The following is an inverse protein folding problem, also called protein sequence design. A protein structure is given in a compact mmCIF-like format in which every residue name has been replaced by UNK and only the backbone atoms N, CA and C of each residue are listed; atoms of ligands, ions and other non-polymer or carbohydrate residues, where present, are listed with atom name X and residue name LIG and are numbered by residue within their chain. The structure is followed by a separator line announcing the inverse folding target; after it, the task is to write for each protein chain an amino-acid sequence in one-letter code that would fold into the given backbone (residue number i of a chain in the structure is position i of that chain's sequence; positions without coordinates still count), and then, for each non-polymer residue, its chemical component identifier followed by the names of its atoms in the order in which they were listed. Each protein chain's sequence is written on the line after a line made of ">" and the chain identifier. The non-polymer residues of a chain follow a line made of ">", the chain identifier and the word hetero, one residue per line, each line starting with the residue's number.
data_IF_176999025644
#
_entry.id   IF_176999025644
#
_cell.length_a   1.000
_cell.length_b   1.000
_cell.length_c   1.000
_cell.angle_alpha   90.00
_cell.angle_beta   90.00
_cell.angle_gamma   90.00
#
_symmetry.space_group_name_H-M   'P 1'
#
loop_
_entity.id
_entity.type
_entity.pdbx_description
1 polymer ?
#
# COMPACT_ATOMS: atom_id res chain seq x y z
N UNK A 1 3.30 -13.27 -16.82
CA UNK A 1 2.66 -13.66 -16.15
C UNK A 1 2.41 -13.49 -14.86
N UNK A 2 0.87 -13.44 -14.25
CA UNK A 2 0.66 -12.89 -12.94
C UNK A 2 0.14 -13.68 -12.10
N UNK A 3 0.98 -13.87 -10.94
CA UNK A 3 -0.12 -14.96 -9.86
C UNK A 3 -0.62 -14.08 -8.79
N UNK A 4 -1.84 -14.63 -8.79
CA UNK A 4 -3.01 -14.06 -8.17
C UNK A 4 -4.08 -14.45 -7.36
N UNK A 5 -4.31 -14.24 -5.97
CA UNK A 5 -5.34 -14.69 -5.30
C UNK A 5 -6.81 -15.03 -5.78
N UNK A 6 -7.33 -16.18 -5.94
CA UNK A 6 -8.57 -16.16 -6.60
C UNK A 6 -9.61 -15.32 -5.61
N UNK A 7 -9.81 -14.87 -5.02
CA UNK A 7 -10.45 -14.06 -3.73
C UNK A 7 -10.05 -12.03 -4.06
N UNK A 8 -9.42 -12.07 -5.34
CA UNK A 8 -9.67 -10.71 -6.13
C UNK A 8 -10.86 -10.56 -6.98
N UNK A 9 -11.18 -9.55 -6.85
CA UNK A 9 -12.35 -9.02 -7.98
C UNK A 9 -12.14 -9.55 -9.27
N UNK A 10 -13.44 -9.72 -9.89
CA UNK A 10 -13.88 -10.17 -10.99
C UNK A 10 -13.54 -9.19 -12.37
N UNK A 11 -13.39 -7.75 -11.69
CA UNK A 11 -12.40 -6.93 -12.77
C UNK A 11 -11.19 -6.39 -12.53
N UNK A 12 -10.58 -6.92 -11.87
CA UNK A 12 -9.10 -7.02 -11.48
C UNK A 12 -8.40 -7.90 -12.24
N UNK A 13 -8.80 -9.00 -12.49
CA UNK A 13 -8.44 -9.85 -13.43
C UNK A 13 -9.17 -10.18 -14.40
N UNK A 14 -9.63 -9.28 -15.34
CA UNK A 14 -10.22 -8.92 -16.45
C UNK A 14 -9.80 -8.08 -16.94
N UNK A 15 -9.38 -6.91 -16.45
CA UNK A 15 -8.33 -6.01 -16.65
C UNK A 15 -7.08 -6.59 -16.97
N UNK A 16 -6.40 -6.95 -16.02
CA UNK A 16 -5.46 -7.91 -16.35
C UNK A 16 -5.19 -8.59 -17.50
N UNK A 17 -6.07 -9.49 -17.66
CA UNK A 17 -6.30 -10.49 -18.88
C UNK A 17 -6.27 -9.28 -20.25
N UNK A 18 -7.37 -8.57 -20.07
CA UNK A 18 -7.29 -7.75 -21.45
C UNK A 18 -5.72 -6.68 -21.54
N UNK A 19 -5.22 -6.29 -20.70
CA UNK A 19 -3.08 -6.02 -20.97
C UNK A 19 -2.31 -6.76 -21.05
N UNK A 20 -3.40 -8.45 -21.78
CA UNK A 20 -2.50 -9.58 -22.32
C UNK A 20 -1.67 -10.43 -20.96
N UNK A 21 -2.09 -10.18 -19.73
CA UNK A 21 -1.34 -11.04 -18.55
C UNK A 21 -2.18 -12.33 -18.75
N UNK A 22 -1.01 -13.70 -18.85
CA UNK A 22 -1.07 -15.00 -18.61
C UNK A 22 -1.56 -15.01 -16.70
N UNK A 23 -2.94 -15.27 -16.21
CA UNK A 23 -3.28 -15.28 -15.06
C UNK A 23 -3.02 -17.03 -14.15
N UNK A 24 -2.48 -16.88 -13.48
CA UNK A 24 -2.20 -18.26 -12.28
C UNK A 24 -2.49 -17.49 -11.35
N UNK A 25 -4.02 -18.49 -11.13
CA UNK A 25 -5.13 -18.39 -9.76
C UNK A 25 -4.68 -19.51 -8.72
N UNK A 26 -4.11 -18.72 -7.48
CA UNK A 26 -4.15 -19.77 -6.43
C UNK A 26 -4.92 -19.48 -4.82
N UNK A 27 -5.06 -20.09 -4.23
CA UNK A 27 -5.86 -19.96 -3.21
C UNK A 27 -5.07 -18.73 -2.14
N UNK A 28 -6.24 -17.98 -1.48
CA UNK A 28 -5.67 -16.87 -0.55
C UNK A 28 -5.19 -17.26 0.60
N UNK A 29 -3.84 -17.40 0.90
CA UNK A 29 -2.99 -17.76 1.87
C UNK A 29 -2.38 -17.12 2.18
N UNK A 30 -1.33 -17.16 3.73
CA UNK A 30 -1.16 -16.57 4.32
C UNK A 30 0.70 -15.99 4.09
N UNK A 31 1.78 -15.65 4.43
CA UNK A 31 3.19 -15.66 3.54
C UNK A 31 3.66 -16.60 4.06
N UNK A 32 3.69 -17.30 5.25
CA UNK A 32 4.30 -18.04 5.34
C UNK A 32 3.82 -19.69 4.75
N UNK A 33 2.72 -19.90 4.39
CA UNK A 33 2.22 -20.97 3.37
C UNK A 33 2.90 -21.36 2.28
N UNK A 34 3.65 -22.10 2.13
CA UNK A 34 4.31 -22.41 0.05
C UNK A 34 3.47 -21.94 -0.93
N UNK A 35 1.90 -22.59 -0.54
CA UNK A 35 1.23 -22.16 -1.89
C UNK A 35 0.81 -20.33 -1.76
N UNK A 36 1.12 -19.57 -0.95
CA UNK A 36 0.77 -18.17 -0.81
C UNK A 36 1.57 -17.77 -2.37
N UNK A 37 0.52 -17.01 -3.00
CA UNK A 37 0.98 -16.67 -4.23
C UNK A 37 2.14 -15.58 -4.38
N UNK A 38 2.92 -15.01 -4.37
CA UNK A 38 4.23 -14.59 -3.69
C UNK A 38 5.10 -15.31 -3.92
N UNK A 39 5.06 -16.49 -3.17
CA UNK A 39 6.04 -17.84 -2.77
C UNK A 39 6.12 -18.78 -4.47
N UNK A 40 4.66 -19.27 -4.92
CA UNK A 40 4.34 -19.56 -6.55
C UNK A 40 4.73 -18.60 -7.22
N UNK A 41 4.88 -17.40 -7.08
CA UNK A 41 5.47 -16.60 -8.35
C UNK A 41 7.01 -16.81 -8.17
N UNK A 42 7.86 -16.78 -7.29
CA UNK A 42 9.10 -17.09 -7.02
C UNK A 42 9.75 -18.67 -7.48
N UNK A 43 8.82 -19.47 -7.48
CA UNK A 43 8.72 -20.94 -7.76
C UNK A 43 8.15 -20.71 -9.34
N UNK A 44 7.23 -20.41 -9.75
CA UNK A 44 7.20 -20.48 -11.30
C UNK A 44 8.74 -19.35 -11.87
N UNK A 45 8.35 -18.68 -11.60
CA UNK A 45 10.01 -17.42 -12.22
C UNK A 45 11.30 -18.51 -12.25
N UNK A 46 11.34 -19.70 -11.54
CA UNK A 46 12.31 -20.36 -11.61
C UNK A 46 12.64 -21.45 -12.38
N UNK A 47 11.32 -21.73 -12.67
CA UNK A 47 10.57 -22.85 -13.81
C UNK A 47 9.92 -22.66 -14.62
N UNK A 48 9.81 -21.80 -15.40
CA UNK A 48 10.07 -20.79 -16.84
C UNK A 48 10.56 -21.15 -17.18
N UNK A 49 11.58 -21.10 -18.76
CA UNK A 49 12.65 -21.25 -19.38
C UNK A 49 12.11 -20.45 -20.81
N UNK A 50 12.74 -19.23 -21.00
CA UNK A 50 12.82 -18.27 -21.77
C UNK A 50 13.69 -17.78 -22.69
N UNK A 51 13.88 -17.95 -23.83
CA UNK A 51 15.55 -17.59 -24.52
C UNK A 51 15.87 -16.00 -24.05
N UNK A 52 15.05 -15.29 -23.58
CA UNK A 52 15.15 -13.74 -23.66
C UNK A 52 15.36 -13.50 -22.26
N UNK A 53 15.43 -14.63 -21.38
CA UNK A 53 15.83 -14.85 -19.91
C UNK A 53 14.49 -14.53 -19.06
N UNK A 54 14.35 -14.75 -18.05
CA UNK A 54 13.10 -14.54 -16.72
C UNK A 54 13.57 -13.79 -15.91
N UNK A 55 12.57 -12.32 -15.67
CA UNK A 55 12.24 -11.34 -14.62
C UNK A 55 11.17 -11.64 -13.61
N UNK A 56 11.75 -11.66 -12.49
CA UNK A 56 10.72 -11.91 -11.34
C UNK A 56 10.89 -10.66 -11.01
N UNK A 57 9.81 -10.08 -10.90
CA UNK A 57 9.70 -8.37 -10.61
C UNK A 57 9.76 -8.43 -9.08
N UNK A 58 9.09 -9.31 -8.15
CA UNK A 58 9.34 -9.43 -6.53
C UNK A 58 8.79 -8.17 -5.72
N UNK A 59 7.85 -7.56 -6.44
CA UNK A 59 7.38 -6.41 -5.97
C UNK A 59 7.15 -6.17 -4.63
N UNK A 60 7.56 -6.62 -3.33
CA UNK A 60 7.86 -6.81 -1.95
C UNK A 60 8.59 -6.47 -1.69
N UNK A 61 9.81 -7.20 -2.68
CA UNK A 61 11.56 -7.40 -1.32
C UNK A 61 12.48 -6.42 -2.28
N UNK A 62 11.68 -6.29 -3.80
CA UNK A 62 12.82 -5.51 -4.63
C UNK A 62 12.57 -3.85 -4.34
N UNK A 63 13.85 -3.62 -4.30
CA UNK A 63 14.53 -2.46 -3.36
C UNK A 63 14.27 -0.91 -4.37
N UNK A 64 14.25 -1.70 -5.92
CA UNK A 64 13.96 -1.01 -6.90
C UNK A 64 12.31 -0.27 -7.42
N UNK A 65 11.63 -0.85 -5.98
CA UNK A 65 10.46 -0.06 -6.06
C UNK A 65 10.22 1.13 -5.18
N UNK A 66 11.02 0.91 -3.66
CA UNK A 66 11.39 1.57 -3.11
C UNK A 66 11.64 2.91 -3.70
N UNK A 67 13.40 2.87 -4.89
CA UNK A 67 14.01 3.54 -5.59
C UNK A 67 13.15 4.61 -6.54
N UNK A 68 12.09 3.96 -7.25
CA UNK A 68 11.67 4.74 -8.53
C UNK A 68 10.69 5.51 -7.64
N UNK A 69 10.19 5.24 -6.31
CA UNK A 69 8.98 6.59 -5.90
C UNK A 69 10.18 8.00 -5.09
N UNK A 70 11.11 7.33 -4.66
CA UNK A 70 11.87 7.84 -4.43
C UNK A 70 12.96 9.38 -5.26
N UNK A 71 12.92 8.87 -6.55
CA UNK A 71 13.59 9.25 -7.61
C UNK A 71 12.50 10.06 -8.53
N UNK A 72 11.25 9.50 -8.34
CA UNK A 72 10.00 10.49 -9.19
C UNK A 72 8.48 11.10 -8.63
N UNK A 73 8.08 9.97 -8.18
CA UNK A 73 7.10 10.37 -6.73
C UNK A 73 7.25 11.48 -5.69
N UNK A 74 8.01 11.15 -4.83
CA UNK A 74 8.66 11.92 -3.49
C UNK A 74 9.32 13.31 -4.32
N UNK A 75 9.91 13.88 -5.20
CA UNK A 75 10.01 15.29 -5.51
C UNK A 75 8.44 15.28 -6.74
N UNK A 76 8.11 14.53 -7.11
CA UNK A 76 6.64 15.47 -7.84
C UNK A 76 5.63 15.89 -6.58
N UNK A 77 5.75 15.09 -5.59
CA UNK A 77 5.17 15.71 -4.48
C UNK A 77 5.08 16.86 -3.59
N UNK A 78 6.34 16.99 -3.57
CA UNK A 78 7.15 17.88 -2.74
C UNK A 78 6.87 19.49 -3.88
N UNK A 79 7.65 19.06 -5.32
CA UNK A 79 7.36 20.66 -6.22
C UNK A 79 5.73 21.02 -6.37
N UNK A 80 5.04 20.00 -6.55
CA UNK A 80 3.50 20.75 -6.38
C UNK A 80 3.08 20.91 -5.01
N UNK A 81 3.88 21.11 -4.23
CA UNK A 81 2.89 21.78 -3.07
C UNK A 81 4.27 23.01 -2.84
N UNK A 82 5.23 23.17 -3.99
CA UNK A 82 6.14 24.72 -3.91
C UNK A 82 7.31 24.04 -2.42
N UNK A 83 7.69 23.08 -1.91
CA UNK A 83 7.91 22.66 -0.66
C UNK A 83 7.27 22.91 0.71
N UNK A 84 6.13 23.53 0.55
CA UNK A 84 5.49 24.11 1.78
C UNK A 84 4.16 22.68 1.96
N UNK A 85 5.05 21.26 2.59
CA UNK A 85 4.13 20.45 3.30
C UNK A 85 4.45 19.74 4.36
N UNK A 86 3.17 19.72 4.99
CA UNK A 86 3.14 19.32 6.61
C UNK A 86 3.56 18.28 6.66
N UNK A 87 3.19 17.58 6.11
CA UNK A 87 3.10 15.80 6.16
C UNK A 87 2.50 15.09 5.02
N UNK A 88 2.89 13.98 4.75
CA UNK A 88 2.59 12.77 3.97
C UNK A 88 2.15 11.66 4.74
N UNK A 89 1.08 11.25 4.00
CA UNK A 89 0.11 10.04 4.69
C UNK A 89 -0.20 9.18 3.43
N UNK A 90 0.13 7.39 3.58
CA UNK A 90 -0.07 6.90 2.69
C UNK A 90 -0.53 5.00 3.22
N UNK A 91 -1.73 4.88 2.42
CA UNK A 91 -1.56 3.33 3.14
C UNK A 91 -0.39 2.36 2.15
N UNK A 92 -0.38 1.01 3.18
CA UNK A 92 0.68 -0.06 2.87
C UNK A 92 0.28 -1.20 2.03
N UNK A 93 0.27 -1.08 0.90
CA UNK A 93 0.61 -2.44 0.21
C UNK A 93 1.80 -3.32 -0.05
N UNK A 94 3.08 -2.73 -0.61
CA UNK A 94 4.09 -3.30 -0.70
C UNK A 94 5.65 -2.53 0.08
N UNK A 95 4.74 -1.18 0.88
CA UNK A 95 5.81 -0.50 0.84
C UNK A 95 6.82 0.31 0.38
N UNK A 96 6.77 0.47 -1.07
CA UNK A 96 7.65 1.28 -1.90
C UNK A 96 7.03 2.52 -1.61
N UNK A 97 5.71 2.91 -2.30
CA UNK A 97 5.56 3.89 -1.96
C UNK A 97 5.96 5.07 -0.56
N UNK A 98 5.11 4.32 0.32
CA UNK A 98 6.15 4.90 2.10
C UNK A 98 7.41 5.34 2.03
N UNK A 99 7.93 4.18 1.48
CA UNK A 99 9.73 4.49 2.01
C UNK A 99 10.25 5.12 1.25
N UNK A 100 9.81 5.20 -0.28
CA UNK A 100 10.91 5.51 -1.64
C UNK A 100 10.06 7.92 -1.05
N UNK A 101 9.10 8.13 -0.81
CA UNK A 101 8.71 8.81 -0.82
C UNK A 101 8.95 10.01 0.50
N UNK A 102 8.62 8.94 1.92
CA UNK A 102 9.29 9.41 3.33
C UNK A 102 10.80 10.17 2.78
N UNK A 103 11.74 8.87 2.12
CA UNK A 103 13.09 9.74 2.48
C UNK A 103 13.30 10.76 2.12
N UNK A 104 12.86 10.54 0.69
CA UNK A 104 13.12 11.75 -0.44
C UNK A 104 12.55 13.16 0.48
N UNK A 105 11.06 12.77 0.82
CA UNK A 105 10.71 13.91 1.98
C UNK A 105 11.36 14.34 3.16
N UNK A 106 11.67 13.35 4.00
CA UNK A 106 12.70 14.06 5.57
C UNK A 106 13.98 14.15 5.14
N UNK A 107 14.46 13.81 3.85
CA UNK A 107 15.98 14.44 3.17
C UNK A 107 15.80 15.90 3.09
N UNK A 108 14.66 16.23 2.49
CA UNK A 108 14.23 17.97 2.32
C UNK A 108 13.37 18.78 3.43
N UNK A 109 12.70 18.47 4.17
CA UNK A 109 12.77 19.25 5.50
C UNK A 109 12.55 17.41 6.62
N UNK A 110 12.91 17.44 7.77
CA UNK A 110 12.76 16.48 8.75
C UNK A 110 11.39 16.51 9.52
N UNK A 111 10.96 17.86 9.56
CA UNK A 111 9.93 18.22 10.19
C UNK A 111 8.70 17.68 9.20
N UNK A 112 8.76 17.32 8.34
CA UNK A 112 7.44 17.28 7.01
C UNK A 112 6.61 15.67 7.90
N UNK A 113 6.09 15.38 9.08
CA UNK A 113 5.46 14.22 9.17
C UNK A 113 5.04 13.07 8.17
N UNK A 114 5.22 11.91 8.51
CA UNK A 114 5.30 10.74 7.59
C UNK A 114 3.99 10.01 8.52
N UNK A 115 3.03 9.50 8.06
CA UNK A 115 1.90 8.96 8.48
C UNK A 115 1.50 7.61 7.90
N UNK A 116 1.47 6.25 8.42
CA UNK A 116 0.64 5.32 8.10
C UNK A 116 -0.78 5.48 7.67
N UNK A 117 -1.64 5.41 7.08
CA UNK A 117 -2.97 4.72 6.91
C UNK A 117 -3.21 3.34 6.44
N UNK A 118 -3.82 2.51 7.63
CA UNK A 118 -4.12 1.25 8.13
C UNK A 118 -5.41 0.69 7.95
N UNK A 119 -5.52 -0.43 6.93
CA UNK A 119 -6.94 -0.81 7.32
C UNK A 119 -7.00 -1.73 8.22
N UNK A 120 -8.45 -2.05 9.09
CA UNK A 120 -8.43 -3.35 9.66
C UNK A 120 -8.04 -4.66 9.22
N UNK A 121 -7.35 -5.59 10.02
CA UNK A 121 -6.97 -6.75 9.77
C UNK A 121 -5.38 -6.53 8.63
N UNK A 122 -4.83 -5.54 9.28
CA UNK A 122 -2.95 -5.31 9.15
C UNK A 122 -2.49 -5.51 9.97
N UNK A 123 -1.18 -5.51 10.05
CA UNK A 123 -0.53 -5.46 11.20
C UNK A 123 0.55 -4.12 11.07
N UNK A 124 0.68 -3.52 10.23
CA UNK A 124 0.94 -2.47 9.94
C UNK A 124 1.18 -1.58 11.39
N UNK A 125 -0.15 -0.71 11.47
CA UNK A 125 -0.49 0.16 12.87
C UNK A 125 -0.42 -0.25 13.93
N UNK A 126 -0.05 -1.44 14.41
CA UNK A 126 0.64 -2.21 15.12
C UNK A 126 2.25 -2.26 15.68
N UNK A 127 2.78 -2.29 14.51
CA UNK A 127 4.13 -2.20 14.21
C UNK A 127 4.67 -1.36 14.03
N UNK A 128 4.05 0.01 13.83
CA UNK A 128 4.93 1.25 13.72
C UNK A 128 4.32 1.85 15.50
N UNK A 129 3.52 1.67 15.29
CA UNK A 129 2.85 2.36 16.69
C UNK A 129 3.41 1.87 17.93
N UNK A 130 3.49 0.02 18.49
CA UNK A 130 4.21 -0.58 19.68
C UNK A 130 4.94 -1.42 19.05
N UNK A 131 5.74 -1.54 18.07
CA UNK A 131 6.85 -2.63 17.86
C UNK A 131 6.19 -4.11 17.47
N UNK A 132 4.71 -4.29 17.65
CA UNK A 132 4.23 -5.57 17.65
C UNK A 132 3.64 -5.84 16.53
N UNK A 133 4.04 -6.69 15.81
CA UNK A 133 3.47 -7.03 14.47
C UNK A 133 2.49 -8.47 14.45
N UNK A 134 1.22 -7.21 14.88
CA UNK A 134 -0.37 -8.02 15.05
C UNK A 134 -1.32 -7.36 14.62
N UNK A 135 -2.02 -8.25 14.06
CA UNK A 135 -3.16 -8.01 13.34
C UNK A 135 -4.53 -8.00 14.08
N UNK A 136 -6.02 -7.26 13.92
CA UNK A 136 -7.06 -7.28 14.63
C UNK A 136 -8.39 -7.02 13.66
N UNK A 137 -9.25 -7.94 13.63
CA UNK A 137 -10.75 -7.78 12.46
C UNK A 137 -10.23 -7.88 10.99
N UNK A 138 -11.01 -7.22 10.24
CA UNK A 138 -11.05 -7.66 8.28
C UNK A 138 -11.14 -6.60 7.90
N UNK A 139 -10.74 -6.20 6.73
CA UNK A 139 -11.09 -5.15 5.44
C UNK A 139 -11.69 -5.79 4.19
N UNK A 140 -12.28 -5.20 4.12
CA UNK A 140 -12.90 -5.40 2.65
C UNK A 140 -11.85 -4.52 1.17
N UNK A 141 -10.98 -4.00 1.41
CA UNK A 141 -9.87 -3.78 1.06
C UNK A 141 -9.20 -4.16 0.14
N UNK A 142 -8.84 -4.15 -0.84
CA UNK A 142 -7.92 -4.77 -1.64
C UNK A 142 -6.59 -4.04 -2.08
N UNK A 143 -5.33 -5.04 -2.00
CA UNK A 143 -4.10 -4.06 -2.20
C UNK A 143 -3.58 -3.87 -1.09
N UNK A 144 -3.98 -2.97 -0.08
CA UNK A 144 -2.93 -2.99 1.02
C UNK A 144 -3.15 -3.23 2.33
N UNK A 145 -2.77 -3.49 3.45
CA UNK A 145 -2.65 -3.96 4.57
C UNK A 145 -1.83 -5.01 4.39
N UNK A 146 -0.77 -5.09 5.81
CA UNK A 146 0.67 -6.33 5.47
C UNK A 146 0.20 -6.90 6.67
N UNK A 147 0.68 -8.18 6.53
CA UNK A 147 1.05 -8.97 7.59
C UNK A 147 2.54 -8.76 7.99
N UNK A 148 3.20 -8.63 7.14
CA UNK A 148 5.04 -8.75 7.38
C UNK A 148 5.40 -7.48 7.23
N UNK A 149 6.33 -7.30 7.66
CA UNK A 149 7.57 -6.18 6.75
C UNK A 149 8.56 -6.43 5.64
N UNK A 150 8.11 -5.78 4.49
CA UNK A 150 8.85 -6.33 3.05
C UNK A 150 10.42 -5.52 3.67
N UNK A 151 10.58 -6.04 2.68
CA UNK A 151 12.55 -5.37 2.00
C UNK A 151 12.30 -3.66 1.75
N UNK A 152 10.93 -3.45 1.02
CA UNK A 152 11.01 -2.13 0.96
C UNK A 152 10.68 -0.75 2.20
N UNK A 153 10.00 -1.57 3.36
CA UNK A 153 9.32 -0.82 4.54
C UNK A 153 11.22 -1.15 5.46
N UNK A 154 12.17 -1.82 5.41
CA UNK A 154 13.00 -1.76 6.57
C UNK A 154 13.89 -0.34 6.50
N UNK A 155 13.69 0.05 7.63
CA UNK A 155 14.65 1.47 7.96
C UNK A 155 13.76 2.70 7.70
N UNK A 156 12.24 2.52 7.14
CA UNK A 156 10.80 3.44 7.16
C UNK A 156 10.84 4.32 8.65
N UNK A 157 11.30 5.23 8.42
CA UNK A 157 10.41 6.51 9.46
C UNK A 157 9.29 6.64 9.41
N UNK A 158 8.60 6.62 10.27
CA UNK A 158 6.99 6.60 10.40
C UNK A 158 6.87 7.47 11.50
N UNK A 159 6.29 8.68 11.64
CA UNK A 159 5.86 9.60 13.34
C UNK A 159 4.40 9.15 13.52
N UNK A 160 3.80 8.48 12.99
CA UNK A 160 1.98 8.09 13.23
C UNK A 160 1.71 6.96 12.11
N UNK A 161 0.75 6.76 13.16
CA UNK A 161 0.09 5.73 12.24
C UNK A 161 -1.93 5.87 12.74
N UNK A 162 -2.66 5.21 11.57
CA UNK A 162 -3.71 5.39 12.14
C UNK A 162 -4.40 4.26 11.21
N UNK A 163 -5.12 3.61 12.62
CA UNK A 163 -6.39 2.34 11.58
C UNK A 163 -7.47 2.80 11.39
N UNK A 164 -8.23 2.55 10.33
CA UNK A 164 -9.55 3.03 9.78
C UNK A 164 -10.11 1.92 9.80
N UNK A 165 -11.02 2.01 9.92
CA UNK A 165 -12.57 0.79 9.46
C UNK A 165 -12.96 1.09 8.50
N UNK A 166 -13.58 0.05 7.84
CA UNK A 166 -14.02 0.37 6.42
C UNK A 166 -15.96 0.54 6.12
N UNK A 167 -16.29 0.70 7.32
CA UNK A 167 -17.42 1.70 7.78
C UNK A 167 -16.88 3.19 7.79
N UNK A 168 -16.56 3.71 8.09
CA UNK A 168 -16.00 4.89 7.98
C UNK A 168 -15.22 5.67 6.58
N UNK A 169 -14.16 4.79 6.47
CA UNK A 169 -13.78 4.55 5.09
C UNK A 169 -15.03 4.75 3.47
N UNK A 170 -16.24 3.54 3.48
CA UNK A 170 -16.91 4.00 2.99
C UNK A 170 -17.83 4.97 3.13
N UNK A 171 -18.56 5.43 4.15
CA UNK A 171 -18.96 6.53 4.29
C UNK A 171 -18.50 7.73 3.69
N UNK A 172 -17.21 7.97 4.02
CA UNK A 172 -16.30 9.18 3.48
C UNK A 172 -16.17 9.31 1.79
N UNK A 173 -16.01 7.79 0.90
CA UNK A 173 -16.41 7.44 -0.29
C UNK A 173 -17.31 7.91 -0.86
N UNK A 174 -18.82 7.75 -0.58
CA UNK A 174 -19.83 7.85 -0.77
C UNK A 174 -20.38 9.75 -0.89
N UNK A 175 -19.13 10.01 0.06
CA UNK A 175 -19.93 11.60 0.81
C UNK A 175 -19.25 12.28 -0.47
N UNK A 176 -17.86 11.62 -0.97
CA UNK A 176 -16.73 12.33 -1.84
C UNK A 176 -17.67 11.87 -3.40
N UNK A 177 -18.07 11.19 -3.54
CA UNK A 177 -19.02 10.82 -4.60
C UNK A 177 -20.23 11.71 -4.79
N UNK A 178 -21.17 12.30 -3.94
CA UNK A 178 -22.55 12.82 -3.68
C UNK A 178 -22.01 13.94 -3.90
N UNK A 179 -20.92 15.07 -3.16
CA UNK A 179 -20.69 16.27 -3.08
C UNK A 179 -19.94 16.66 -3.96
N UNK A 180 -18.80 16.02 -4.26
CA UNK A 180 -17.82 16.22 -5.32
C UNK A 180 -17.56 15.65 -6.89
N UNK A 181 -18.69 14.35 -6.77
CA UNK A 181 -18.99 13.65 -7.83
C UNK A 181 -17.67 12.95 -8.61
N UNK A 182 -16.49 12.59 -6.93
CA UNK A 182 -15.67 11.66 -7.58
C UNK A 182 -15.99 10.40 -6.69
N UNK A 183 -14.97 9.32 -8.00
CA UNK A 183 -15.55 8.01 -7.71
C UNK A 183 -14.06 7.75 -7.27
N UNK A 184 -14.35 7.42 -6.08
CA UNK A 184 -12.74 6.65 -5.48
C UNK A 184 -13.32 5.19 -5.24
N UNK A 185 -12.00 4.44 -5.19
CA UNK A 185 -11.95 2.96 -4.51
C UNK A 185 -11.89 3.00 -2.66
N UNK A 186 -12.40 1.92 -1.76
CA UNK A 186 -12.14 1.90 -1.04
C UNK A 186 -10.24 2.29 -0.37
N UNK A 187 -9.27 2.03 -0.55
CA UNK A 187 -7.77 2.43 -0.30
C UNK A 187 -8.35 3.81 -0.29
N UNK A 188 -8.44 4.65 -1.03
CA UNK A 188 -8.76 6.05 -1.32
C UNK A 188 -9.69 6.41 -0.25
N UNK A 189 -10.45 5.33 0.39
CA UNK A 189 -11.34 5.90 1.79
C UNK A 189 -10.09 6.39 2.83
N UNK A 190 -9.69 4.61 3.14
CA UNK A 190 -8.54 4.73 3.89
C UNK A 190 -7.99 6.01 3.93
N UNK A 191 -7.06 6.30 2.95
CA UNK A 191 -6.48 7.22 2.92
C UNK A 191 -6.84 8.87 3.53
N UNK A 192 -7.98 8.43 3.11
CA UNK A 192 -8.36 10.31 3.09
C UNK A 192 -9.19 10.51 4.78
N UNK A 193 -9.79 9.44 5.52
CA UNK A 193 -10.32 9.36 6.53
C UNK A 193 -8.88 9.35 7.35
N UNK A 194 -7.75 8.70 7.07
CA UNK A 194 -6.44 9.21 8.00
C UNK A 194 -5.60 10.47 8.04
N UNK A 195 -6.19 11.09 6.93
CA UNK A 195 -5.52 12.32 6.45
C UNK A 195 -6.08 13.25 7.55
N UNK A 196 -8.01 13.22 7.85
CA UNK A 196 -8.31 13.84 8.65
C UNK A 196 -8.37 13.67 10.11
N UNK A 197 -7.24 12.78 10.37
CA UNK A 197 -6.65 12.71 11.55
C UNK A 197 -5.55 13.33 12.33
N UNK A 198 -4.93 13.50 11.05
CA UNK A 198 -3.71 14.43 10.78
C UNK A 198 -3.76 15.46 11.09
N UNK A 199 -4.57 16.62 10.41
CA UNK A 199 -5.02 17.81 9.83
C UNK A 199 -5.86 18.45 10.71
N UNK A 200 -6.95 18.02 11.38
CA UNK A 200 -7.54 18.19 12.60
C UNK A 200 -7.16 18.24 13.66
N UNK A 201 -6.80 19.37 14.85
CA UNK A 201 -6.86 19.11 15.62
C UNK A 201 -8.64 18.42 16.93
N UNK A 202 -8.56 17.44 17.32
CA UNK A 202 -9.55 17.07 18.18
C UNK A 202 -10.26 18.33 18.70
N UNK A 203 -11.01 19.19 18.17
CA UNK A 203 -12.23 19.61 18.05
C UNK A 203 -13.06 19.03 18.01
N UNK A 204 -14.09 18.54 19.34
CA UNK A 204 -15.49 17.99 19.45
C UNK A 204 -16.37 18.85 18.85
N UNK A 205 -16.96 18.72 17.79
CA UNK A 205 -18.31 19.46 17.76
C UNK A 205 -19.45 18.73 18.96
#
# INVERSE_FOLDING_TARGET
>A
TIVIPRTQSKEKKEMLKLCGAKLVEVDALPYSNPGNYIRVSEKISKEISNPNGVLWANQFDNLSNKKAHYLSTGPEIYDSFSGNLDGFICSIGTGGTIAGVSSYLKEKDKKIKVCIADPMGSAMHNYFKNGVLESSGTSITEGIGQGRITKNLENVIVDNSFQVNDAEALELIFEMLKHEGLILGGSSGINTVSYTHLTLPTKCW
#
